data_IF_534653547600
#
_entry.id   IF_534653547600
#
_cell.length_a   1.000
_cell.length_b   1.000
_cell.length_c   1.000
_cell.angle_alpha   90.00
_cell.angle_beta   90.00
_cell.angle_gamma   90.00
#
_symmetry.space_group_name_H-M   'P 1'
#
loop_
_entity.id
_entity.type
_entity.pdbx_description
1 polymer ?
#
# COMPACT_ATOMS: atom_id res chain seq x y z
N UNK A 1 -22.03 20.06 4.18
CA UNK A 1 -22.17 19.67 2.70
C UNK A 1 -21.23 20.03 2.02
N UNK A 2 -21.47 21.06 1.29
CA UNK A 2 -20.70 21.49 0.44
C UNK A 2 -18.66 21.33 0.04
N UNK A 3 -18.34 21.82 2.32
CA UNK A 3 -16.82 22.19 2.32
C UNK A 3 -16.47 20.66 2.19
N UNK A 4 -16.99 19.58 3.02
CA UNK A 4 -16.68 18.48 3.42
C UNK A 4 -16.44 17.48 1.84
N UNK A 5 -17.54 18.17 1.50
CA UNK A 5 -17.34 17.22 -0.38
C UNK A 5 -15.80 17.47 -1.29
N UNK A 6 -15.82 18.87 -0.89
CA UNK A 6 -14.36 19.21 -1.44
C UNK A 6 -13.12 19.19 -0.94
N UNK A 7 -13.25 18.30 0.32
CA UNK A 7 -12.35 18.01 1.23
C UNK A 7 -11.92 16.66 1.19
N UNK A 8 -12.97 15.80 1.22
CA UNK A 8 -12.84 14.73 0.68
C UNK A 8 -11.85 14.03 -0.52
N UNK A 9 -12.31 14.98 -1.54
CA UNK A 9 -12.43 15.19 -3.03
C UNK A 9 -10.34 15.60 -2.98
N UNK A 10 -9.77 16.22 -2.06
CA UNK A 10 -8.46 17.06 -1.95
C UNK A 10 -7.66 15.92 -0.89
N UNK A 11 -8.43 14.97 -0.20
CA UNK A 11 -7.92 14.32 0.33
C UNK A 11 -7.74 12.88 -0.54
N UNK A 12 -8.08 12.50 -1.03
CA UNK A 12 -8.36 11.50 -2.27
C UNK A 12 -7.06 11.71 -3.51
N UNK A 13 -7.39 13.31 -3.67
CA UNK A 13 -6.32 13.61 -4.59
C UNK A 13 -4.94 13.46 -3.71
N UNK A 14 -4.85 13.85 -3.08
CA UNK A 14 -3.23 13.99 -2.32
C UNK A 14 -2.86 12.68 -1.94
N UNK A 15 -3.35 11.33 -1.66
CA UNK A 15 -3.58 9.98 -1.45
C UNK A 15 -2.77 9.66 -2.80
N UNK A 16 -3.74 10.03 -3.70
CA UNK A 16 -2.70 9.49 -5.02
C UNK A 16 -1.68 10.04 -5.57
N UNK A 17 -1.82 10.92 -5.24
CA UNK A 17 -0.17 12.10 -5.14
C UNK A 17 0.83 11.90 -4.78
N UNK A 18 0.69 11.34 -3.71
CA UNK A 18 1.91 11.27 -2.53
C UNK A 18 2.12 10.06 -2.17
N UNK A 19 1.22 9.17 -2.49
CA UNK A 19 1.26 7.53 -2.22
C UNK A 19 1.26 7.05 -3.56
N UNK A 20 0.33 6.73 -3.87
CA UNK A 20 0.06 6.43 -5.21
C UNK A 20 1.23 6.58 -6.42
N UNK A 21 1.48 7.63 -6.26
CA UNK A 21 2.63 8.37 -7.53
C UNK A 21 2.17 8.56 -8.86
N UNK A 22 0.54 9.16 -8.66
CA UNK A 22 0.37 9.85 -10.12
C UNK A 22 0.57 11.46 -9.58
N UNK A 23 1.24 11.76 -10.59
CA UNK A 23 2.15 13.03 -10.79
C UNK A 23 1.26 13.82 -11.78
N UNK A 24 0.49 13.02 -12.91
CA UNK A 24 0.29 13.75 -13.88
C UNK A 24 -1.58 14.40 -13.47
N UNK A 25 -1.47 15.51 -13.56
CA UNK A 25 -2.25 16.53 -12.27
C UNK A 25 -3.50 16.67 -13.57
N UNK A 26 -3.65 16.79 -14.78
CA UNK A 26 -4.70 16.20 -15.22
C UNK A 26 -5.43 15.05 -15.15
N UNK A 27 -4.84 13.77 -15.13
CA UNK A 27 -5.58 12.91 -14.93
C UNK A 27 -6.02 12.87 -13.37
N UNK A 28 -5.42 13.86 -12.43
CA UNK A 28 -5.63 13.37 -11.48
C UNK A 28 -6.80 14.07 -11.02
N UNK A 29 -6.64 15.29 -11.80
CA UNK A 29 -8.35 16.40 -11.85
C UNK A 29 -9.59 15.19 -12.48
N UNK A 30 -9.16 14.59 -13.09
CA UNK A 30 -10.02 13.81 -13.90
C UNK A 30 -10.38 12.58 -13.43
N UNK A 31 -9.95 11.70 -12.40
CA UNK A 31 -10.04 10.89 -11.72
C UNK A 31 -10.64 11.47 -10.31
N UNK A 32 -10.70 12.45 -9.57
CA UNK A 32 -11.44 13.25 -8.81
C UNK A 32 -12.24 13.96 -8.86
N UNK A 33 -12.56 14.13 -10.35
CA UNK A 33 -13.75 15.47 -10.88
C UNK A 33 -13.72 16.61 -10.09
N UNK A 34 -12.35 17.10 -10.72
CA UNK A 34 -12.25 18.83 -10.24
C UNK A 34 -11.70 19.53 -11.77
N UNK A 35 -11.78 20.53 -11.48
CA UNK A 35 -10.50 21.37 -12.51
C UNK A 35 -9.09 21.35 -12.73
N UNK A 36 -8.49 21.08 -13.38
CA UNK A 36 -7.22 21.20 -13.81
C UNK A 36 -6.17 21.97 -12.77
N UNK A 37 -6.78 23.66 -12.74
CA UNK A 37 -6.33 24.95 -12.00
C UNK A 37 -6.74 24.79 -10.63
N UNK A 38 -7.82 23.73 -9.71
CA UNK A 38 -8.07 23.41 -8.75
C UNK A 38 -7.16 22.56 -8.09
N UNK A 39 -6.75 21.69 -9.01
CA UNK A 39 -5.64 20.60 -8.40
C UNK A 39 -4.08 21.20 -8.78
N UNK A 40 -3.51 22.09 -9.72
CA UNK A 40 -2.53 22.61 -9.34
C UNK A 40 -2.36 23.57 -8.33
N UNK A 41 -3.42 24.23 -7.91
CA UNK A 41 -3.70 24.80 -6.14
C UNK A 41 -3.24 24.23 -5.72
N UNK A 42 -4.16 22.87 -5.29
CA UNK A 42 -3.99 22.08 -4.16
C UNK A 42 -2.31 21.21 -4.42
N UNK A 43 -1.75 21.20 -5.31
CA UNK A 43 -0.64 20.43 -5.22
C UNK A 43 0.33 21.77 -4.69
N UNK A 44 0.36 23.20 -5.29
CA UNK A 44 1.27 24.15 -5.17
C UNK A 44 1.31 23.95 -3.69
N UNK A 45 -0.19 25.10 -2.81
CA UNK A 45 -0.18 25.27 -1.77
C UNK A 45 -0.15 24.54 -0.67
N UNK A 46 -0.20 22.88 -1.21
CA UNK A 46 0.12 22.40 0.50
C UNK A 46 1.36 21.54 0.06
N UNK A 47 2.62 21.77 -0.79
CA UNK A 47 3.85 21.30 -1.32
C UNK A 47 3.69 19.59 -1.26
N UNK A 48 2.60 19.50 -2.08
CA UNK A 48 2.55 17.64 -2.14
C UNK A 48 4.11 17.39 -3.14
N UNK A 49 4.58 17.95 -3.46
CA UNK A 49 5.48 17.20 -4.27
C UNK A 49 6.50 17.02 -3.03
N UNK A 50 7.06 18.25 -2.15
CA UNK A 50 7.95 17.78 -0.94
C UNK A 50 7.50 16.92 -0.12
N UNK A 51 6.51 16.58 0.05
CA UNK A 51 5.55 15.27 0.92
C UNK A 51 5.70 14.53 0.32
N UNK A 52 5.27 14.07 -1.31
CA UNK A 52 5.89 12.74 -1.93
C UNK A 52 6.98 12.58 -1.59
N UNK A 53 8.14 13.80 -2.12
CA UNK A 53 9.19 13.38 -2.22
C UNK A 53 9.77 12.47 -0.70
N UNK A 54 9.48 13.49 0.30
CA UNK A 54 9.86 12.50 1.58
C UNK A 54 9.30 10.86 1.81
N UNK A 55 8.07 11.47 1.79
CA UNK A 55 7.59 9.70 1.71
C UNK A 55 8.14 8.81 1.21
N UNK A 56 8.64 8.48 0.19
CA UNK A 56 9.26 7.90 -0.64
C UNK A 56 10.75 8.02 -0.42
N UNK A 57 11.53 8.59 0.64
CA UNK A 57 12.29 8.42 0.64
C UNK A 57 12.33 7.64 2.09
N UNK A 58 11.52 8.43 3.09
CA UNK A 58 10.78 7.94 4.73
C UNK A 58 11.28 5.83 4.10
N UNK A 59 10.26 5.96 3.16
CA UNK A 59 9.57 4.17 3.02
C UNK A 59 11.06 3.39 2.23
N UNK A 60 12.01 3.82 1.91
CA UNK A 60 12.97 3.59 0.77
C UNK A 60 14.32 3.52 2.66
N UNK A 61 14.59 4.68 2.96
CA UNK A 61 15.21 4.21 4.31
C UNK A 61 14.98 3.35 5.40
N UNK A 62 13.67 2.98 5.47
CA UNK A 62 12.91 2.22 6.42
C UNK A 62 13.54 0.87 5.70
N UNK A 63 13.12 0.30 4.12
CA UNK A 63 13.30 -0.72 3.34
C UNK A 63 14.83 -0.98 3.93
N UNK A 64 15.67 -0.01 3.36
CA UNK A 64 17.19 -0.50 3.81
C UNK A 64 17.58 -1.10 4.92
N UNK A 65 17.18 -0.30 5.81
CA UNK A 65 17.27 -0.56 7.51
C UNK A 65 16.97 -2.13 7.64
N UNK A 66 16.01 -2.58 7.07
CA UNK A 66 15.14 -3.78 7.30
C UNK A 66 16.16 -4.81 6.84
N UNK A 67 16.02 -4.44 5.39
CA UNK A 67 16.95 -5.73 4.88
C UNK A 67 18.46 -5.81 5.54
N UNK A 68 19.17 -4.54 5.86
CA UNK A 68 20.19 -4.92 6.97
C UNK A 68 20.13 -6.04 8.05
N UNK A 69 19.00 -5.51 8.89
CA UNK A 69 18.88 -6.45 9.91
C UNK A 69 18.61 -7.94 9.25
N UNK A 70 17.75 -7.93 8.31
CA UNK A 70 17.84 -9.41 7.74
C UNK A 70 18.78 -10.06 7.14
N UNK A 71 19.91 -9.37 6.05
CA UNK A 71 21.18 -9.87 5.95
C UNK A 71 22.16 -10.28 6.95
N UNK A 72 22.06 -9.37 8.18
CA UNK A 72 22.87 -9.51 9.39
C UNK A 72 22.51 -10.77 10.31
N UNK A 73 21.33 -11.20 10.53
CA UNK A 73 20.87 -12.65 10.74
C UNK A 73 20.95 -13.77 10.32
N UNK A 74 20.90 -13.60 8.80
CA UNK A 74 21.42 -14.50 7.60
C UNK A 74 22.79 -14.88 7.82
N UNK A 75 23.24 -13.66 8.08
CA UNK A 75 25.22 -13.86 8.26
C UNK A 75 25.09 -14.66 9.96
N UNK A 76 24.55 -14.31 10.90
CA UNK A 76 24.64 -15.19 11.93
C UNK A 76 24.64 -16.04 11.95
N UNK A 77 23.53 -16.69 11.18
CA UNK A 77 22.98 -18.04 10.94
C UNK A 77 23.77 -19.08 10.36
N UNK A 78 24.64 -18.37 9.57
CA UNK A 78 25.33 -19.21 8.43
C UNK A 78 26.61 -19.15 9.29
N UNK A 79 26.96 -18.46 10.20
CA UNK A 79 28.34 -18.14 10.71
C UNK A 79 28.53 -19.10 12.03
N UNK A 80 27.09 -19.96 12.61
CA UNK A 80 27.14 -20.75 13.45
C UNK A 80 28.05 -22.26 13.17
N UNK A 81 28.35 -23.03 14.31
CA UNK A 81 29.28 -24.31 13.93
C UNK A 81 28.46 -25.31 12.93
N UNK A 82 29.21 -25.85 12.84
CA UNK A 82 29.04 -26.82 11.31
C UNK A 82 27.98 -27.66 11.88
N UNK A 83 27.08 -27.93 10.89
CA UNK A 83 25.90 -28.49 11.24
C UNK A 83 24.85 -28.14 12.14
N UNK A 84 25.11 -26.77 12.35
CA UNK A 84 24.00 -25.91 13.39
C UNK A 84 23.20 -24.93 12.22
N UNK A 85 24.10 -24.86 11.36
CA UNK A 85 23.68 -23.05 10.21
C UNK A 85 22.42 -23.51 10.02
N UNK A 86 21.01 -23.32 10.76
CA UNK A 86 19.59 -22.97 10.43
C UNK A 86 19.15 -22.19 11.85
N UNK A 87 18.33 -21.73 11.29
CA UNK A 87 17.20 -20.96 12.33
C UNK A 87 16.97 -21.94 13.51
N UNK A 88 17.26 -20.85 14.98
CA UNK A 88 16.39 -21.32 15.74
C UNK A 88 15.14 -20.87 15.75
N UNK A 89 14.09 -21.00 16.70
CA UNK A 89 12.93 -20.53 17.17
C UNK A 89 12.88 -19.07 16.94
N UNK A 90 13.57 -18.53 17.25
CA UNK A 90 13.36 -17.11 17.33
C UNK A 90 13.59 -16.14 16.38
N UNK A 91 15.12 -17.04 16.08
CA UNK A 91 15.47 -16.34 14.22
C UNK A 91 14.46 -16.45 13.50
N UNK A 92 14.27 -17.87 13.45
CA UNK A 92 12.85 -18.17 11.95
C UNK A 92 11.92 -17.50 12.31
N UNK A 93 11.19 -16.43 13.65
CA UNK A 93 10.15 -16.03 14.00
C UNK A 93 10.52 -14.69 13.54
N UNK A 94 11.41 -13.99 13.73
CA UNK A 94 12.71 -12.64 13.19
C UNK A 94 12.16 -12.85 11.71
N UNK A 95 12.90 -14.32 11.27
CA UNK A 95 12.98 -13.88 9.41
C UNK A 95 11.76 -13.78 8.82
N UNK A 96 10.64 -14.54 9.50
CA UNK A 96 9.28 -14.33 9.22
C UNK A 96 9.08 -12.64 9.18
N UNK A 97 9.16 -12.19 10.25
CA UNK A 97 8.62 -10.92 10.64
C UNK A 97 9.36 -9.70 9.32
N UNK A 98 10.79 -9.91 9.60
CA UNK A 98 11.22 -8.70 8.92
C UNK A 98 11.42 -8.96 7.32
N UNK A 99 10.89 -10.25 6.92
CA UNK A 99 10.22 -10.63 5.75
C UNK A 99 8.50 -9.74 4.82
N UNK A 100 7.89 -10.03 6.17
CA UNK A 100 6.63 -9.41 5.65
C UNK A 100 6.41 -8.27 6.22
N UNK A 101 7.60 -7.39 6.95
CA UNK A 101 7.68 -5.91 6.85
C UNK A 101 8.62 -5.54 5.27
N UNK A 102 9.45 -6.05 5.14
CA UNK A 102 9.91 -6.29 4.21
C UNK A 102 8.74 -5.93 2.90
N UNK A 103 8.10 -6.83 2.31
CA UNK A 103 7.00 -7.16 1.88
C UNK A 103 5.62 -5.82 2.27
N UNK A 104 5.50 -5.50 3.20
CA UNK A 104 4.71 -4.60 3.13
C UNK A 104 5.30 -3.49 3.06
N UNK A 105 6.18 -2.91 3.38
CA UNK A 105 7.12 -1.62 2.97
C UNK A 105 7.29 -1.55 1.18
N UNK A 106 7.44 -2.79 0.57
CA UNK A 106 7.44 -2.83 -0.84
C UNK A 106 5.90 -2.83 -1.61
N UNK A 107 4.71 -2.92 -0.97
CA UNK A 107 3.70 -3.17 -1.16
C UNK A 107 2.96 -2.28 -0.37
N UNK A 108 2.49 -1.14 -0.48
CA UNK A 108 1.81 -0.12 0.27
C UNK A 108 0.28 -0.43 0.38
N UNK A 109 0.11 -1.53 0.41
CA UNK A 109 -1.46 -2.07 0.75
C UNK A 109 -1.29 -3.43 1.92
N UNK A 110 -2.11 -3.11 2.62
CA UNK A 110 -2.38 -4.37 3.19
C UNK A 110 -3.11 -4.97 3.04
N UNK A 111 -3.43 -6.55 3.80
CA UNK A 111 -4.74 -7.53 2.89
C UNK A 111 -5.81 -7.20 3.80
N UNK A 112 -5.51 -5.83 4.90
CA UNK A 112 -7.13 -5.33 5.08
C UNK A 112 -7.77 -4.24 4.79
N UNK A 113 -6.79 -3.61 3.58
CA UNK A 113 -6.99 -2.51 2.45
C UNK A 113 -7.69 -3.11 1.40
N UNK A 114 -6.90 -4.37 1.04
CA UNK A 114 -7.65 -5.44 0.11
C UNK A 114 -8.67 -5.76 -0.12
N UNK A 115 -9.35 -6.95 1.29
CA UNK A 115 -10.32 -6.90 1.51
C UNK A 115 -11.64 -5.46 1.94
N UNK A 116 -11.28 -4.57 2.13
CA UNK A 116 -12.35 -3.47 2.32
C UNK A 116 -12.70 -2.67 0.67
N UNK A 117 -11.43 -2.94 0.22
CA UNK A 117 -11.88 -2.39 -1.46
C UNK A 117 -12.61 -3.53 -2.21
N UNK A 118 -12.08 -4.56 -2.09
CA UNK A 118 -13.30 -5.78 -3.01
C UNK A 118 -14.97 -5.80 -2.50
N UNK A 119 -14.75 -5.45 -1.02
CA UNK A 119 -15.64 -5.29 -0.58
C UNK A 119 -16.75 -4.05 -0.84
N UNK A 120 -16.32 -3.18 -0.90
CA UNK A 120 -16.90 -1.80 -1.26
C UNK A 120 -17.08 -2.05 -3.09
N UNK A 121 -16.26 -2.48 -3.50
CA UNK A 121 -16.64 -3.05 -5.42
C UNK A 121 -17.46 -3.84 -5.24
N UNK A 122 -17.80 -5.12 -4.85
CA UNK A 122 -18.78 -6.04 -4.49
C UNK A 122 -19.72 -5.77 -3.96
N UNK A 123 -20.33 -4.54 -3.40
CA UNK A 123 -21.39 -3.82 -3.01
C UNK A 123 -22.13 -3.31 -4.18
N UNK A 124 -21.13 -1.97 -4.94
CA UNK A 124 -21.17 -1.25 -5.88
C UNK A 124 -21.64 -1.96 -6.91
N UNK A 125 -21.01 -2.99 -7.28
CA UNK A 125 -21.42 -3.85 -8.87
C UNK A 125 -23.04 -4.41 -8.40
N UNK A 126 -23.42 -4.67 -6.56
CA UNK A 126 -24.59 -5.40 -6.32
C UNK A 126 -26.03 -4.22 -6.87
N UNK A 127 -25.27 -3.16 -6.58
CA UNK A 127 -26.31 -2.03 -6.84
C UNK A 127 -27.28 -2.61 -8.67
N UNK A 128 -25.96 -2.07 -9.45
CA UNK A 128 -26.59 -2.85 -10.89
C UNK A 128 -26.86 -4.74 -11.72
N UNK A 129 -26.27 -4.97 -10.81
CA UNK A 129 -25.99 -6.72 -11.25
C UNK A 129 -25.73 -7.72 -10.14
N UNK A 130 -26.44 -8.40 -9.35
CA UNK A 130 -26.25 -9.39 -8.02
C UNK A 130 -25.63 -10.59 -8.60
N UNK A 131 -25.78 -10.90 -10.02
CA UNK A 131 -25.19 -12.23 -10.16
C UNK A 131 -24.29 -11.52 -10.16
N UNK A 132 -23.23 -10.59 -10.84
CA UNK A 132 -22.19 -10.49 -10.94
C UNK A 132 -21.15 -9.66 -10.07
N UNK A 133 -22.00 -9.52 -8.68
CA UNK A 133 -21.30 -8.95 -7.30
C UNK A 133 -21.27 -10.58 -7.31
N UNK A 134 -22.08 -11.27 -6.82
CA UNK A 134 -21.35 -12.66 -6.75
C UNK A 134 -20.46 -13.80 -6.89
N UNK A 135 -20.26 -13.62 -8.44
CA UNK A 135 -19.39 -14.01 -9.44
C UNK A 135 -17.83 -13.34 -8.36
N UNK A 136 -17.84 -11.97 -9.16
CA UNK A 136 -16.64 -11.07 -8.32
C UNK A 136 -16.47 -11.25 -6.83
N UNK A 137 -17.22 -11.59 -6.08
CA UNK A 137 -16.80 -11.38 -4.08
C UNK A 137 -16.32 -13.17 -4.13
N UNK A 138 -16.27 -14.40 -5.30
CA UNK A 138 -16.12 -15.38 -4.81
C UNK A 138 -15.09 -15.41 -5.30
N UNK A 139 -14.49 -14.41 -6.28
CA UNK A 139 -13.07 -14.76 -7.11
C UNK A 139 -12.18 -13.65 -6.27
N UNK A 140 -12.78 -12.61 -5.22
CA UNK A 140 -12.27 -11.72 -4.35
C UNK A 140 -11.98 -12.51 -3.26
N UNK A 141 -12.60 -13.50 -2.76
CA UNK A 141 -12.51 -14.57 -1.58
C UNK A 141 -10.90 -15.22 -1.92
N UNK A 142 -10.86 -16.06 -3.16
CA UNK A 142 -10.07 -16.94 -3.65
C UNK A 142 -8.72 -15.67 -3.52
N UNK A 143 -8.50 -14.89 -4.36
CA UNK A 143 -7.35 -14.15 -4.00
C UNK A 143 -6.82 -13.10 -2.63
N UNK A 144 -8.02 -13.07 -2.02
CA UNK A 144 -7.69 -12.46 -0.64
C UNK A 144 -7.31 -14.67 0.13
N UNK A 145 -7.52 -15.00 -0.57
CA UNK A 145 -7.00 -16.31 0.13
C UNK A 145 -5.65 -16.54 -0.16
N UNK A 146 -5.43 -16.06 -1.24
CA UNK A 146 -3.76 -15.91 -1.82
C UNK A 146 -3.01 -15.19 -1.10
N UNK A 147 -3.34 -14.35 -0.50
CA UNK A 147 -2.09 -13.43 0.08
C UNK A 147 -2.28 -13.73 1.15
N UNK A 148 -2.39 -14.41 1.93
CA UNK A 148 -2.51 -14.85 3.57
C UNK A 148 -2.35 -16.07 3.80
N UNK A 149 -2.23 -17.09 2.69
CA UNK A 149 -1.87 -18.60 2.67
C UNK A 149 0.53 -18.19 2.19
#
# INVERSE_FOLDING_TARGET
MKKEAIQRKKDYAKLLYTVEGVTVQKELADRVGVSAVTMNKWVKEEGWETRRANVIITKESELYRVYRQLTALNDHIESKPDGEQFANSKEADALVKYSATIRQLETDMSVADVIEVMKRFAIYIREDDYQKAKEISSLADSFIKSLIN
#
